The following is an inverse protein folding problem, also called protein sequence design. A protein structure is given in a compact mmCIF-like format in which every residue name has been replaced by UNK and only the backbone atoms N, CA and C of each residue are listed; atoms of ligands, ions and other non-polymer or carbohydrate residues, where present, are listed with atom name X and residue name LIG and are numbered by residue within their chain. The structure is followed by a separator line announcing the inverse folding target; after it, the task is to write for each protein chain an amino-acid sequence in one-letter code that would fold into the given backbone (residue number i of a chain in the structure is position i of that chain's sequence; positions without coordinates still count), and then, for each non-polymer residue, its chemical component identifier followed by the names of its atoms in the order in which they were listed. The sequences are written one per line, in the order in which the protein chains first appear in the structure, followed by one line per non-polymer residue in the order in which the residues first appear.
data_IF_966924000486
#
_entry.id   IF_966924000486
#
_cell.length_a   1.000
_cell.length_b   1.000
_cell.length_c   1.000
_cell.angle_alpha   90.00
_cell.angle_beta   90.00
_cell.angle_gamma   90.00
#
_symmetry.space_group_name_H-M   'P 1'
#
loop_
_entity.id
_entity.type
_entity.pdbx_description
1 polymer ?
#
# COMPACT_ATOMS: atom_id res chain seq x y z
N UNK A 1 12.39 -9.39 -13.55
CA UNK A 1 12.45 -9.18 -15.21
C UNK A 1 13.91 -9.56 -15.78
N UNK A 2 13.89 -10.38 -16.18
CA UNK A 2 15.69 -10.34 -17.23
C UNK A 2 15.56 -9.63 -18.27
N UNK A 3 16.92 -8.92 -18.25
CA UNK A 3 16.69 -7.63 -19.86
C UNK A 3 15.65 -6.60 -19.31
N UNK A 4 15.43 -6.11 -18.12
CA UNK A 4 14.42 -5.02 -17.87
C UNK A 4 15.44 -3.85 -18.09
N UNK A 5 14.90 -2.73 -18.33
CA UNK A 5 15.45 -1.65 -18.43
C UNK A 5 14.71 -0.69 -17.22
N UNK A 6 14.87 -0.84 -15.71
CA UNK A 6 14.28 -0.50 -14.75
C UNK A 6 14.66 1.32 -14.43
N UNK A 7 13.51 2.10 -14.26
CA UNK A 7 13.97 3.50 -14.21
C UNK A 7 13.38 3.88 -13.16
N UNK A 8 14.63 4.47 -12.00
CA UNK A 8 14.23 5.16 -10.74
C UNK A 8 13.37 6.34 -10.40
N UNK A 9 12.65 6.45 -9.58
CA UNK A 9 12.02 8.05 -9.49
C UNK A 9 12.34 8.11 -7.50
N UNK A 10 12.31 9.09 -7.47
CA UNK A 10 12.07 10.16 -6.19
C UNK A 10 10.78 9.41 -5.54
N UNK A 11 9.77 9.76 -6.23
CA UNK A 11 8.40 9.73 -5.39
C UNK A 11 7.74 8.62 -6.09
N UNK A 12 6.67 8.09 -5.27
CA UNK A 12 5.55 6.88 -6.17
C UNK A 12 5.03 7.89 -7.18
N UNK A 13 4.17 9.18 -7.05
CA UNK A 13 3.75 9.86 -7.60
C UNK A 13 4.09 10.44 -9.55
N UNK A 14 5.94 10.22 -8.94
CA UNK A 14 6.69 10.46 -10.38
C UNK A 14 5.92 8.89 -11.35
N UNK A 15 6.20 8.12 -10.47
CA UNK A 15 6.36 6.69 -11.49
C UNK A 15 4.98 6.62 -11.86
N UNK A 16 3.88 6.74 -11.45
CA UNK A 16 2.73 7.10 -12.00
C UNK A 16 2.05 8.02 -13.05
N UNK A 17 3.02 9.27 -13.28
CA UNK A 17 2.93 9.62 -14.29
C UNK A 17 3.69 9.32 -15.70
N UNK A 18 4.84 8.62 -15.00
CA UNK A 18 5.80 8.12 -16.18
C UNK A 18 4.60 6.61 -16.50
N UNK A 19 3.84 5.95 -15.69
CA UNK A 19 3.39 5.48 -16.52
C UNK A 19 2.00 5.51 -17.21
N UNK A 20 1.56 6.81 -17.02
CA UNK A 20 -0.05 7.36 -17.94
C UNK A 20 0.67 7.82 -18.97
N UNK A 21 1.45 8.31 -18.93
CA UNK A 21 2.18 9.01 -20.09
C UNK A 21 3.44 7.93 -21.48
N UNK A 22 3.06 6.73 -20.68
CA UNK A 22 3.62 5.51 -21.99
C UNK A 22 4.97 5.59 -21.92
N UNK A 23 5.98 6.30 -21.01
CA UNK A 23 7.22 6.22 -20.28
C UNK A 23 7.66 5.17 -19.69
N UNK A 24 6.55 3.94 -19.47
CA UNK A 24 7.26 2.89 -18.36
C UNK A 24 5.69 1.86 -19.04
N UNK A 25 5.66 0.67 -19.00
CA UNK A 25 5.27 -0.07 -18.99
C UNK A 25 4.19 -0.85 -18.03
N UNK A 26 5.18 -0.86 -16.40
CA UNK A 26 4.65 -1.14 -15.47
C UNK A 26 5.46 -0.63 -14.04
N UNK A 27 4.83 -0.29 -13.00
CA UNK A 27 4.90 0.31 -11.59
C UNK A 27 5.44 -0.49 -10.68
N UNK A 28 6.05 -0.95 -10.10
CA UNK A 28 6.40 -1.48 -9.01
C UNK A 28 6.74 -0.34 -7.73
N UNK A 29 5.51 -0.56 -6.68
CA UNK A 29 5.38 -0.10 -5.11
C UNK A 29 4.82 -1.13 -4.20
N UNK A 30 5.06 -0.50 -2.72
CA UNK A 30 4.02 -1.01 -2.20
C UNK A 30 2.56 -0.81 -2.81
N UNK A 31 2.10 -2.77 -2.10
CA UNK A 31 0.68 -2.49 -2.69
C UNK A 31 0.16 -1.38 -2.21
N UNK A 32 -0.56 -1.09 -1.22
CA UNK A 32 -1.47 0.13 -0.58
C UNK A 32 -1.10 1.17 -1.05
N UNK A 33 0.12 1.49 -1.59
CA UNK A 33 0.54 2.60 -2.54
C UNK A 33 -0.42 2.89 -3.66
N UNK A 34 -0.09 1.81 -4.37
CA UNK A 34 -1.33 1.21 -5.60
C UNK A 34 -2.74 1.28 -5.82
N UNK A 35 -3.36 0.91 -4.53
CA UNK A 35 -4.26 0.41 -4.45
C UNK A 35 -5.01 1.88 -3.79
N UNK A 36 -4.75 2.22 -3.12
CA UNK A 36 -4.88 3.83 -2.54
C UNK A 36 -4.77 4.77 -4.09
N UNK A 37 -3.58 4.66 -4.70
CA UNK A 37 -3.61 6.08 -5.76
C UNK A 37 -4.83 5.20 -6.71
N UNK A 38 -5.33 3.94 -7.49
CA UNK A 38 -6.84 3.44 -8.09
C UNK A 38 -7.23 4.24 -7.96
N UNK A 39 -7.83 4.28 -6.18
CA UNK A 39 -9.11 4.22 -5.67
C UNK A 39 -9.19 5.48 -5.35
N UNK A 40 -8.25 6.53 -5.46
CA UNK A 40 -8.45 8.07 -5.40
C UNK A 40 -8.67 8.77 -6.82
N UNK A 41 -7.97 7.92 -7.72
CA UNK A 41 -8.02 8.93 -9.15
C UNK A 41 -9.20 8.12 -10.03
N UNK A 42 -9.55 7.19 -9.59
CA UNK A 42 -10.46 6.45 -10.62
C UNK A 42 -10.17 5.66 -11.59
N UNK A 43 -8.54 5.73 -12.16
CA UNK A 43 -8.33 5.83 -13.42
C UNK A 43 -8.62 3.81 -13.57
N UNK A 44 -9.37 3.99 -15.08
CA UNK A 44 -9.64 2.90 -15.82
C UNK A 44 -8.30 2.14 -16.64
N UNK A 45 -7.15 2.99 -16.86
CA UNK A 45 -5.99 2.91 -17.53
C UNK A 45 -5.10 2.42 -16.79
N UNK A 46 -4.97 1.58 -15.73
CA UNK A 46 -4.33 0.95 -15.17
C UNK A 46 -5.06 -0.32 -14.27
N UNK A 47 -4.18 -1.11 -13.77
CA UNK A 47 -4.54 -2.01 -13.26
C UNK A 47 -3.43 -2.16 -12.26
N UNK A 48 -4.11 -2.83 -11.00
CA UNK A 48 -3.29 -3.83 -9.91
C UNK A 48 -2.85 -4.81 -10.39
N UNK A 49 -1.99 -5.77 -10.57
CA UNK A 49 -1.59 -6.86 -11.08
C UNK A 49 -2.26 -7.68 -9.35
N UNK A 50 -2.66 -9.50 -9.89
CA UNK A 50 -2.85 -10.08 -8.29
C UNK A 50 -1.49 -10.23 -7.60
N UNK A 51 -0.86 -10.21 -8.40
CA UNK A 51 0.61 -11.06 -8.00
C UNK A 51 1.38 -9.97 -7.09
N UNK A 52 1.63 -10.75 -5.83
CA UNK A 52 2.53 -9.88 -4.92
C UNK A 52 4.44 -10.06 -5.22
N UNK A 53 5.33 -9.45 -5.46
CA UNK A 53 6.50 -9.92 -5.67
C UNK A 53 7.13 -10.40 -4.35
N UNK A 54 6.89 -9.22 -3.22
CA UNK A 54 7.55 -9.33 -2.17
C UNK A 54 6.53 -8.85 -1.34
N UNK A 55 6.23 -9.29 -0.06
CA UNK A 55 5.41 -9.36 1.30
C UNK A 55 6.24 -8.59 2.36
N UNK A 56 5.62 -7.17 2.36
CA UNK A 56 5.72 -6.28 3.68
C UNK A 56 5.00 -6.64 4.63
N UNK A 57 5.51 -6.21 6.08
CA UNK A 57 4.22 -5.99 6.84
C UNK A 57 4.77 -4.54 6.94
N UNK A 58 4.09 -3.87 7.34
CA UNK A 58 3.84 -2.55 8.13
C UNK A 58 4.29 -2.28 9.71
N UNK A 59 4.56 -1.78 10.28
CA UNK A 59 4.86 -1.62 11.70
C UNK A 59 4.88 -0.44 12.53
N UNK A 60 3.94 -0.23 13.84
CA UNK A 60 4.47 1.11 14.42
C UNK A 60 5.31 1.08 15.49
N UNK A 61 6.68 1.70 15.86
CA UNK A 61 7.71 2.02 16.28
C UNK A 61 7.04 3.15 17.59
N UNK A 62 7.36 2.34 18.86
CA UNK A 62 7.46 3.22 20.11
C UNK A 62 8.69 3.35 20.73
N UNK A 63 9.08 4.35 21.68
CA UNK A 63 10.17 4.33 22.70
C UNK A 63 9.94 3.05 23.15
N UNK A 64 11.18 2.09 23.59
CA UNK A 64 11.17 0.64 23.99
C UNK A 64 10.57 0.98 25.58
N UNK A 65 11.13 2.37 26.35
CA UNK A 65 10.30 2.44 27.60
C UNK A 65 9.20 2.08 27.79
N UNK A 66 8.68 2.71 26.60
CA UNK A 66 6.54 3.11 27.12
C UNK A 66 6.22 2.16 26.76
N UNK A 67 6.06 1.16 27.50
CA UNK A 67 5.20 -0.22 27.26
C UNK A 67 3.72 -0.32 27.50
N UNK A 68 3.47 0.73 28.08
CA UNK A 68 2.13 0.87 28.35
C UNK A 68 1.56 1.65 27.07
N UNK A 69 1.84 2.48 26.22
CA UNK A 69 1.76 2.75 25.17
C UNK A 69 1.64 1.70 23.96
N UNK A 70 2.64 0.56 23.74
CA UNK A 70 2.83 -0.31 22.92
C UNK A 70 1.50 -1.25 23.13
N UNK A 71 1.08 -1.67 24.57
CA UNK A 71 0.21 -2.55 24.96
C UNK A 71 -1.23 -1.74 24.58
N UNK A 72 -1.55 -0.66 24.84
CA UNK A 72 -2.66 -0.09 24.10
C UNK A 72 -2.54 -0.10 22.58
N UNK A 73 -1.50 0.43 22.24
CA UNK A 73 -1.64 -0.02 20.37
C UNK A 73 -1.80 -0.98 19.93
N UNK A 74 -1.17 -2.44 20.75
CA UNK A 74 -1.54 -3.86 20.70
C UNK A 74 -3.32 -4.14 21.01
N UNK A 75 -3.67 -3.51 21.69
CA UNK A 75 -5.12 -3.91 22.11
C UNK A 75 -6.20 -2.97 21.13
N UNK A 76 -5.41 -2.11 20.67
CA UNK A 76 -6.77 -1.50 19.56
C UNK A 76 -6.58 -1.84 18.41
N UNK A 77 -5.29 -2.33 18.04
CA UNK A 77 -5.54 -3.27 16.69
C UNK A 77 -6.37 -4.40 16.98
N UNK A 78 -5.87 -4.88 17.59
CA UNK A 78 -7.17 -6.44 17.87
C UNK A 78 -8.64 -6.10 17.95
N UNK A 79 -8.99 -5.17 18.55
CA UNK A 79 -9.98 -4.68 18.88
C UNK A 79 -11.09 -4.23 17.65
N UNK A 80 -9.70 -3.45 16.37
CA UNK A 80 -10.46 -2.89 15.45
C UNK A 80 -10.35 -4.25 14.57
N UNK A 81 -9.80 -5.16 14.56
CA UNK A 81 -9.30 -6.32 13.90
C UNK A 81 -10.51 -7.38 13.86
N UNK A 82 -10.75 -7.69 15.20
CA UNK A 82 -12.04 -8.44 15.84
C UNK A 82 -13.32 -7.95 15.69
N UNK A 83 -13.32 -6.66 15.58
CA UNK A 83 -14.97 -6.09 15.02
C UNK A 83 -15.06 -5.49 13.80
N UNK A 84 -14.37 -5.92 12.75
CA UNK A 84 -14.43 -5.15 11.69
C UNK A 84 -13.95 -3.99 11.07
N UNK A 85 -13.89 -3.09 12.51
CA UNK A 85 -13.61 -1.66 11.71
C UNK A 85 -11.89 -1.35 11.00
N UNK A 86 -11.23 -2.02 11.09
CA UNK A 86 -10.05 -2.15 10.33
C UNK A 86 -10.33 -3.06 9.35
N UNK A 87 -11.00 -3.53 8.47
CA UNK A 87 -11.57 -4.26 6.77
C UNK A 87 -12.45 -2.98 6.74
N UNK A 88 -12.98 -2.35 7.43
CA UNK A 88 -13.71 -1.00 6.38
C UNK A 88 -13.12 0.19 6.32
N UNK A 89 -12.09 0.39 7.20
CA UNK A 89 -11.41 1.53 6.61
C UNK A 89 -10.55 0.81 5.74
N UNK A 90 -9.90 -0.34 5.61
CA UNK A 90 -8.49 -1.00 4.39
C UNK A 90 -9.88 -0.48 3.25
N UNK A 91 -10.88 -0.78 3.73
CA UNK A 91 -12.23 -0.83 1.90
C UNK A 91 -12.25 0.59 1.58
N UNK A 92 -12.13 1.51 2.53
CA UNK A 92 -12.51 2.73 2.30
C UNK A 92 -11.49 3.40 1.50
N UNK A 93 -10.31 3.09 1.99
CA UNK A 93 -8.96 3.71 1.50
C UNK A 93 -8.28 2.94 0.20
N UNK A 94 -8.31 1.44 0.39
CA UNK A 94 -7.46 0.87 -0.49
C UNK A 94 -8.34 0.01 -1.60
N UNK A 95 -10.01 -0.03 -1.09
CA UNK A 95 -10.66 -0.83 -2.41
C UNK A 95 -11.15 -1.81 -1.24
N UNK A 96 -11.51 -3.37 -2.03
CA UNK A 96 -11.41 -4.23 -1.27
C UNK A 96 -10.58 -5.33 -0.85
N UNK A 97 -10.39 -5.81 -0.18
CA UNK A 97 -9.11 -6.69 0.34
C UNK A 97 -8.81 -7.56 -0.74
N UNK A 98 -7.80 -8.09 -1.15
CA UNK A 98 -8.09 -9.03 -2.38
C UNK A 98 -7.36 -10.43 -1.73
#
# INVERSE_FOLDING_TARGET
VPNANVKEFNSSADTFMELKIGGVEAVINDRPVNDYYLVQTGSKDFKALPDVLSAEDYGIAVNKKNTELKEKIDKALKALKDNGEYDKIYQKWFGQKK
#
